data_IF_861473958968
#
_entry.id   IF_861473958968
#
_cell.length_a   1.000
_cell.length_b   1.000
_cell.length_c   1.000
_cell.angle_alpha   90.00
_cell.angle_beta   90.00
_cell.angle_gamma   90.00
#
_symmetry.space_group_name_H-M   'P 1'
#
loop_
_entity.id
_entity.type
_entity.pdbx_description
1 polymer ?
#
# COMPACT_ATOMS: atom_id res chain seq x y z
N UNK A 1 -7.55 -3.67 19.60
CA UNK A 1 -8.28 -3.28 18.29
C UNK A 1 -8.88 -2.63 18.00
N UNK A 2 -9.57 -1.32 17.43
CA UNK A 2 -11.11 -1.54 16.77
C UNK A 2 -11.30 -2.04 15.69
N UNK A 3 -12.32 -2.82 15.62
CA UNK A 3 -12.62 -3.56 14.04
C UNK A 3 -12.89 -2.82 12.92
N UNK A 4 -12.53 -3.12 11.58
CA UNK A 4 -12.67 -2.33 10.10
C UNK A 4 -13.98 -1.33 10.35
N UNK A 5 -15.11 -2.14 10.51
CA UNK A 5 -16.48 -1.00 10.69
C UNK A 5 -16.42 -0.27 11.60
N UNK A 6 -15.72 -0.31 12.60
CA UNK A 6 -16.03 0.60 13.70
C UNK A 6 -14.96 1.84 13.47
N UNK A 7 -13.87 1.45 12.13
CA UNK A 7 -12.28 2.48 12.10
C UNK A 7 -13.29 3.74 11.02
N UNK A 8 -14.25 2.38 10.04
CA UNK A 8 -14.87 3.16 8.83
C UNK A 8 -16.23 4.50 9.30
N UNK A 9 -16.59 3.99 10.25
CA UNK A 9 -17.64 4.48 11.27
C UNK A 9 -16.93 6.18 11.56
N UNK A 10 -15.29 6.01 12.35
CA UNK A 10 -15.24 6.83 12.60
C UNK A 10 -14.54 7.54 11.56
N UNK A 11 -13.97 7.70 10.59
CA UNK A 11 -13.13 8.12 9.53
C UNK A 11 -14.44 8.80 8.82
N UNK A 12 -15.34 8.00 8.46
CA UNK A 12 -16.35 8.78 7.60
C UNK A 12 -17.46 9.54 8.34
N UNK A 13 -17.03 10.17 9.41
CA UNK A 13 -18.42 10.62 10.34
C UNK A 13 -19.70 10.28 10.38
N UNK A 14 -19.74 9.02 10.07
CA UNK A 14 -21.44 8.19 9.83
C UNK A 14 -21.82 7.59 11.07
N UNK A 15 -22.21 8.20 11.92
CA UNK A 15 -22.71 7.41 13.39
C UNK A 15 -23.65 6.31 12.73
N UNK A 16 -24.72 6.57 12.17
CA UNK A 16 -25.33 5.66 11.87
C UNK A 16 -25.17 4.62 10.77
N UNK A 17 -25.83 3.33 10.13
CA UNK A 17 -25.42 2.25 9.47
C UNK A 17 -26.19 3.35 7.74
N UNK A 18 -27.24 4.12 8.07
CA UNK A 18 -28.21 5.03 7.18
C UNK A 18 -27.42 5.67 6.45
N UNK A 19 -26.51 6.82 7.30
CA UNK A 19 -25.53 7.81 6.98
C UNK A 19 -24.18 7.03 5.96
N UNK A 20 -23.88 5.97 7.04
CA UNK A 20 -22.59 5.71 6.19
C UNK A 20 -23.24 4.66 4.13
N UNK A 21 -24.13 4.24 4.24
CA UNK A 21 -24.91 3.09 3.13
C UNK A 21 -24.70 4.57 2.03
N UNK A 22 -25.39 5.37 2.48
CA UNK A 22 -25.71 6.97 1.68
C UNK A 22 -24.69 7.58 1.18
N UNK A 23 -23.10 7.78 1.95
CA UNK A 23 -22.02 7.96 1.93
C UNK A 23 -21.06 7.30 0.68
N UNK A 24 -21.54 6.11 0.92
CA UNK A 24 -20.98 4.68 -0.01
C UNK A 24 -21.37 4.79 -1.38
N UNK A 25 -22.99 4.78 -1.51
CA UNK A 25 -23.51 4.66 -2.29
C UNK A 25 -24.24 3.13 -2.27
N UNK A 26 -24.35 2.60 -0.97
CA UNK A 26 -24.68 1.24 -1.46
C UNK A 26 -25.81 0.71 -0.63
N UNK A 27 -26.35 -0.09 -0.78
CA UNK A 27 -27.71 -0.55 0.07
C UNK A 27 -27.54 -0.77 1.45
N UNK A 28 -28.38 -0.06 2.35
CA UNK A 28 -28.55 -0.20 3.44
C UNK A 28 -28.70 -2.01 3.66
N UNK A 29 -29.16 -2.57 2.91
CA UNK A 29 -29.49 -4.20 3.82
C UNK A 29 -27.86 -4.70 3.32
N UNK A 30 -27.44 -4.40 2.10
CA UNK A 30 -26.04 -5.07 1.89
C UNK A 30 -25.42 -4.37 3.25
N UNK A 31 -24.92 -3.14 3.17
CA UNK A 31 -24.14 -2.35 3.81
C UNK A 31 -24.53 -3.36 5.41
N UNK A 32 -25.52 -3.50 6.22
CA UNK A 32 -25.67 -4.26 7.28
C UNK A 32 -25.24 -5.63 7.25
N UNK A 33 -25.79 -6.55 6.51
CA UNK A 33 -25.19 -7.67 5.92
C UNK A 33 -23.35 -8.02 6.63
N UNK A 34 -22.79 -6.86 5.48
CA UNK A 34 -21.52 -6.48 5.74
C UNK A 34 -20.71 -6.30 7.25
N UNK A 35 -21.89 -5.66 7.59
CA UNK A 35 -21.34 -5.58 9.09
C UNK A 35 -21.27 -6.37 10.56
N UNK A 36 -22.69 -7.15 9.81
CA UNK A 36 -22.90 -8.51 10.99
C UNK A 36 -21.92 -9.26 10.42
N UNK A 37 -21.56 -9.42 9.56
CA UNK A 37 -20.88 -10.87 9.02
C UNK A 37 -19.27 -10.38 9.16
N UNK A 38 -18.87 -9.08 9.21
CA UNK A 38 -17.26 -8.43 9.50
C UNK A 38 -17.19 -8.76 8.06
N UNK A 39 -17.56 -9.02 7.26
CA UNK A 39 -17.34 -9.10 5.65
C UNK A 39 -16.74 -7.97 4.77
N UNK A 40 -15.39 -7.79 4.41
CA UNK A 40 -15.08 -6.44 3.42
C UNK A 40 -16.04 -6.56 2.35
N UNK A 41 -16.08 -5.09 2.43
CA UNK A 41 -17.08 -4.69 1.00
C UNK A 41 -16.05 -4.86 -0.46
N UNK A 42 -16.38 -4.87 -1.61
CA UNK A 42 -16.21 -4.85 -2.52
C UNK A 42 -14.66 -3.77 -3.21
N UNK A 43 -13.16 -3.82 -3.62
CA UNK A 43 -12.30 -3.03 -3.52
C UNK A 43 -13.16 -1.65 -4.21
N UNK A 44 -14.03 -1.35 -5.11
CA UNK A 44 -14.67 -0.20 -5.28
C UNK A 44 -15.21 0.84 -3.92
N UNK A 45 -15.60 0.01 -3.43
CA UNK A 45 -16.25 0.87 -2.25
C UNK A 45 -15.15 0.65 -1.03
N UNK A 46 -13.95 0.11 -0.80
CA UNK A 46 -12.99 0.24 0.03
C UNK A 46 -11.74 1.45 -0.91
N UNK A 47 -12.04 1.80 -2.19
CA UNK A 47 -11.32 2.79 -3.03
C UNK A 47 -11.55 4.06 -2.55
N UNK A 48 -13.33 4.05 -2.64
CA UNK A 48 -14.30 4.96 -2.22
C UNK A 48 -13.87 5.45 -0.80
N UNK A 49 -13.90 4.58 -0.06
CA UNK A 49 -13.46 5.14 1.31
C UNK A 49 -12.24 5.33 1.48
N UNK A 50 -11.55 5.05 1.21
CA UNK A 50 -9.80 5.40 1.25
C UNK A 50 -9.78 6.88 0.55
N UNK A 51 -10.35 7.52 -0.64
CA UNK A 51 -10.20 8.71 -1.51
C UNK A 51 -11.12 9.77 -0.53
N UNK A 52 -12.15 9.38 0.10
CA UNK A 52 -12.93 10.10 1.06
C UNK A 52 -12.41 10.48 2.09
N UNK A 53 -11.44 9.32 3.34
CA UNK A 53 -10.91 9.67 4.21
C UNK A 53 -9.29 10.35 4.10
N UNK A 54 -8.66 9.85 2.97
CA UNK A 54 -6.78 10.59 3.17
C UNK A 54 -6.45 8.89 3.62
N UNK A 55 -7.10 7.24 4.02
CA UNK A 55 -6.34 6.63 4.36
C UNK A 55 -6.00 5.73 3.46
N UNK A 56 -5.13 4.45 3.69
CA UNK A 56 -4.80 3.67 2.81
C UNK A 56 -5.55 2.41 3.11
N UNK A 57 -5.73 1.33 2.21
CA UNK A 57 -6.57 0.25 2.17
C UNK A 57 -6.12 -0.93 3.19
N UNK A 58 -4.91 -0.92 3.55
CA UNK A 58 -4.14 -1.20 4.55
C UNK A 58 -4.13 -0.50 6.15
N UNK A 59 -4.20 0.36 5.83
CA UNK A 59 -4.79 1.22 7.50
C UNK A 59 -6.22 0.95 7.53
N UNK A 60 -7.04 0.84 6.53
CA UNK A 60 -7.81 0.47 6.65
C UNK A 60 -8.56 -1.08 7.80
N UNK A 61 -7.41 -1.87 7.16
CA UNK A 61 -7.78 -3.29 7.64
C UNK A 61 -6.70 -3.73 9.32
N UNK A 62 -5.45 -3.35 9.01
CA UNK A 62 -4.92 -3.45 9.95
C UNK A 62 -4.51 -2.08 10.95
N UNK A 63 -5.22 -0.98 10.83
CA UNK A 63 -4.66 0.68 11.62
C UNK A 63 -4.24 1.40 11.10
N UNK A 64 -4.65 2.90 12.12
CA UNK A 64 -4.20 3.68 11.35
C UNK A 64 -2.58 4.17 11.57
N UNK A 65 -2.17 3.19 13.22
CA UNK A 65 -0.83 3.31 13.52
C UNK A 65 0.08 2.12 12.00
N UNK A 66 -0.79 1.71 11.00
CA UNK A 66 -0.11 0.67 10.17
C UNK A 66 1.07 1.72 9.23
N UNK A 67 1.95 1.67 9.67
CA UNK A 67 3.14 1.82 8.63
C UNK A 67 3.38 1.18 7.64
N UNK A 68 3.33 1.05 6.35
CA UNK A 68 3.87 0.54 5.59
C UNK A 68 5.47 0.78 5.59
N UNK A 69 6.03 -0.23 6.53
CA UNK A 69 7.32 -0.33 6.62
C UNK A 69 7.66 -0.64 4.71
N UNK A 70 8.50 0.35 4.05
CA UNK A 70 8.89 0.39 3.15
C UNK A 70 9.78 -1.27 2.62
N UNK A 71 8.87 -1.39 1.73
CA UNK A 71 9.38 -2.98 1.28
C UNK A 71 9.82 -4.21 1.43
N UNK A 72 8.58 -4.64 2.64
CA UNK A 72 9.20 -5.91 3.00
C UNK A 72 8.21 -7.57 2.92
N UNK A 73 6.98 -6.65 2.34
CA UNK A 73 5.87 -7.92 2.15
C UNK A 73 5.57 -8.04 0.54
N UNK A 74 6.07 -8.34 -0.29
CA UNK A 74 5.98 -8.92 -2.10
C UNK A 74 6.94 -8.23 -3.25
N UNK A 75 8.07 -8.39 -2.54
CA UNK A 75 9.26 -8.49 -3.77
C UNK A 75 9.99 -9.95 -3.55
N UNK A 76 9.77 -10.93 -4.68
CA UNK A 76 10.82 -11.81 -4.76
C UNK A 76 12.45 -11.99 -4.13
N UNK A 77 13.06 -11.98 -3.12
CA UNK A 77 13.99 -12.49 -2.49
C UNK A 77 14.90 -11.26 -2.90
N UNK A 78 14.98 -10.49 -2.82
CA UNK A 78 15.72 -9.58 -3.61
C UNK A 78 16.92 -9.12 -2.31
N UNK A 79 18.00 -10.06 -3.28
CA UNK A 79 19.31 -10.01 -2.39
C UNK A 79 19.47 -9.07 -1.64
N UNK A 80 20.26 -9.48 0.00
CA UNK A 80 20.09 -8.21 0.29
C UNK A 80 20.97 -7.17 0.08
N UNK A 81 22.26 -7.47 -0.60
CA UNK A 81 22.90 -6.35 -0.93
C UNK A 81 22.83 -5.19 -2.21
N UNK A 82 21.21 -6.04 -2.67
CA UNK A 82 20.46 -5.21 -3.86
C UNK A 82 19.68 -4.28 -3.36
N UNK A 83 19.04 -4.08 -1.84
CA UNK A 83 18.22 -3.26 -1.15
C UNK A 83 19.59 -2.15 -0.55
N UNK A 84 20.91 -3.02 -0.12
CA UNK A 84 22.02 -1.81 0.05
C UNK A 84 22.48 -1.07 -0.61
N UNK A 85 22.62 -1.79 -2.05
CA UNK A 85 23.28 -0.81 -2.88
C UNK A 85 21.86 0.11 -3.57
N UNK A 86 20.97 0.01 -3.57
CA UNK A 86 19.76 0.86 -3.98
C UNK A 86 20.36 2.49 -2.83
N UNK A 87 19.96 1.63 -1.54
CA UNK A 87 19.91 3.07 -0.38
C UNK A 87 21.14 3.66 -0.24
N UNK A 88 22.54 2.90 -0.62
CA UNK A 88 24.10 3.65 -1.00
C UNK A 88 23.92 4.73 -2.33
N UNK A 89 22.82 4.04 -3.45
CA UNK A 89 22.91 4.97 -4.33
C UNK A 89 21.65 6.46 -4.24
N UNK A 90 21.39 5.74 -3.79
CA UNK A 90 19.99 7.20 -3.12
C UNK A 90 20.67 8.15 -2.54
N UNK A 91 21.86 7.86 -1.46
CA UNK A 91 22.75 9.15 -0.64
C UNK A 91 23.38 9.81 -1.70
N UNK A 92 24.28 9.01 -2.66
CA UNK A 92 24.59 10.22 -3.94
C UNK A 92 24.88 11.13 -4.57
N UNK A 93 25.40 12.10 -4.57
CA UNK A 93 25.53 13.18 -5.26
C UNK A 93 25.02 12.71 -6.70
N UNK A 94 25.16 14.36 -7.96
CA UNK A 94 24.60 13.72 -8.74
C UNK A 94 26.05 13.55 -9.87
N UNK A 95 27.36 13.85 -9.14
CA UNK A 95 28.64 13.75 -9.83
C UNK A 95 29.14 12.39 -9.63
N UNK A 96 29.16 11.60 -8.59
CA UNK A 96 29.04 10.45 -8.15
C UNK A 96 28.73 9.36 -9.34
N UNK A 97 26.91 9.95 -9.50
CA UNK A 97 26.28 8.89 -9.66
C UNK A 97 26.59 8.88 -11.51
N UNK A 98 26.98 9.79 -12.26
CA UNK A 98 28.04 10.00 -13.16
C UNK A 98 29.36 9.28 -13.33
N UNK A 99 29.88 8.74 -12.62
CA UNK A 99 31.05 7.78 -12.18
C UNK A 99 30.52 6.28 -12.37
N UNK A 100 29.53 6.35 -11.25
CA UNK A 100 29.09 5.10 -11.63
C UNK A 100 28.30 4.34 -12.24
N UNK A 101 27.27 5.31 -13.18
CA UNK A 101 26.85 5.01 -14.79
C UNK A 101 27.84 3.64 -15.34
N UNK A 102 29.10 4.05 -15.83
CA UNK A 102 29.80 3.41 -16.72
C UNK A 102 29.70 2.34 -16.66
N UNK A 103 30.47 1.80 -15.18
CA UNK A 103 30.70 0.48 -13.93
C UNK A 103 29.35 -0.09 -13.92
N UNK A 104 28.02 0.35 -13.55
CA UNK A 104 27.01 -0.89 -13.58
C UNK A 104 26.94 -0.65 -15.22
N UNK A 105 26.66 0.26 -16.42
CA UNK A 105 26.64 -0.64 -17.75
C UNK A 105 27.33 -1.45 -18.27
N UNK A 106 29.09 -1.33 -17.54
CA UNK A 106 29.92 -2.25 -18.09
C UNK A 106 29.28 -3.64 -17.33
N UNK A 107 29.14 -3.73 -16.14
CA UNK A 107 28.86 -5.20 -15.29
C UNK A 107 27.14 -5.61 -16.05
N UNK A 108 26.47 -5.01 -16.96
CA UNK A 108 25.31 -5.01 -17.22
C UNK A 108 25.45 -6.13 -17.89
N UNK A 109 26.54 -5.13 -19.49
CA UNK A 109 26.57 -5.58 -20.31
C UNK A 109 27.38 -7.45 -20.38
N UNK A 110 28.01 -7.51 -19.52
CA UNK A 110 28.87 -8.58 -19.08
C UNK A 110 27.95 -9.74 -18.84
N UNK A 111 26.68 -9.57 -18.11
CA UNK A 111 25.94 -10.44 -17.36
C UNK A 111 24.79 -10.61 -18.80
N UNK A 112 24.41 -9.41 -19.67
CA UNK A 112 23.94 -9.86 -20.97
C UNK A 112 24.80 -11.19 -21.70
N UNK A 113 25.81 -10.69 -22.00
CA UNK A 113 26.79 -11.85 -22.49
C UNK A 113 26.36 -13.35 -22.05
N UNK A 114 26.37 -13.71 -20.51
CA UNK A 114 26.85 -14.78 -20.06
C UNK A 114 25.40 -15.40 -20.20
N UNK A 115 24.06 -15.01 -19.94
CA UNK A 115 22.78 -15.50 -20.62
C UNK A 115 22.99 -16.14 -21.91
N UNK A 116 22.78 -17.56 -21.88
CA UNK A 116 22.34 -18.46 -22.99
C UNK A 116 21.14 -18.18 -23.42
#
# INVERSE_FOLDING_TARGET
MSKFWDRVKVLMSAPTVVDLANQLEVKRSTLSSWLHTDRRPPMSVLLKISEKTGVTIEQLEYGLDYKLLDEEEAAEDIPSCKKELKMWIDDLQARELFILRPLISYLRNQSLERKP
#
